data_IF_402181113774
#
_entry.id   IF_402181113774
#
_cell.length_a   1.000
_cell.length_b   1.000
_cell.length_c   1.000
_cell.angle_alpha   90.00
_cell.angle_beta   90.00
_cell.angle_gamma   90.00
#
_symmetry.space_group_name_H-M   'P 1'
#
loop_
_entity.id
_entity.type
_entity.pdbx_description
1 polymer ?
#
# COMPACT_ATOMS: atom_id res chain seq x y z
N UNK A 1 -40.30 -41.83 50.54
CA UNK A 1 -40.79 -40.60 49.57
C UNK A 1 -39.39 -39.93 49.78
N UNK A 2 -38.66 -39.91 48.73
CA UNK A 2 -37.44 -39.51 48.57
C UNK A 2 -37.16 -38.81 47.56
N UNK A 3 -37.01 -37.68 48.01
CA UNK A 3 -37.26 -36.61 47.14
C UNK A 3 -36.01 -36.18 46.50
N UNK A 4 -35.29 -36.10 45.34
CA UNK A 4 -34.03 -36.28 44.59
C UNK A 4 -34.29 -34.84 44.13
N UNK A 5 -33.66 -34.03 45.21
CA UNK A 5 -33.01 -32.48 44.30
C UNK A 5 -32.14 -32.95 42.65
N UNK A 6 -32.18 -32.29 41.74
CA UNK A 6 -31.66 -32.05 40.84
C UNK A 6 -30.66 -30.86 40.83
N UNK A 7 -29.52 -30.57 40.79
CA UNK A 7 -28.54 -29.53 40.72
C UNK A 7 -28.56 -29.16 39.21
N UNK A 8 -28.57 -28.04 39.00
CA UNK A 8 -28.45 -27.73 37.33
C UNK A 8 -27.11 -27.54 37.36
N UNK A 9 -26.19 -28.09 36.75
CA UNK A 9 -24.85 -28.01 36.25
C UNK A 9 -25.00 -26.44 34.67
N UNK A 10 -24.09 -25.51 35.66
CA UNK A 10 -24.12 -24.23 34.95
C UNK A 10 -23.19 -24.25 34.02
N UNK A 11 -23.09 -24.70 32.96
CA UNK A 11 -21.51 -24.84 32.23
C UNK A 11 -21.33 -23.33 31.75
N UNK A 12 -19.99 -23.26 32.18
CA UNK A 12 -19.68 -21.44 31.93
C UNK A 12 -19.09 -22.10 31.14
N UNK A 13 -19.22 -21.46 29.62
CA UNK A 13 -18.42 -21.57 28.22
C UNK A 13 -17.13 -20.30 28.28
N UNK A 14 -16.40 -21.04 28.43
CA UNK A 14 -15.52 -19.74 28.05
C UNK A 14 -14.92 -19.47 26.42
N UNK A 15 -15.64 -18.68 26.02
CA UNK A 15 -15.05 -18.06 25.14
C UNK A 15 -13.94 -17.18 25.25
N UNK A 16 -12.77 -18.31 24.65
CA UNK A 16 -11.71 -17.73 24.20
C UNK A 16 -11.72 -16.90 23.45
N UNK A 17 -11.58 -15.03 23.48
CA UNK A 17 -11.02 -14.02 22.90
C UNK A 17 -9.98 -14.93 22.00
N UNK A 18 -9.53 -14.84 20.85
CA UNK A 18 -9.01 -14.90 19.95
C UNK A 18 -8.17 -13.48 19.80
N UNK A 19 -7.38 -12.97 20.27
CA UNK A 19 -6.54 -12.33 19.96
C UNK A 19 -5.90 -12.32 18.49
N UNK A 20 -5.93 -11.07 17.88
CA UNK A 20 -5.10 -10.99 16.54
C UNK A 20 -3.89 -11.06 16.72
N UNK A 21 -3.06 -11.66 16.41
CA UNK A 21 -1.59 -11.63 16.09
C UNK A 21 -0.80 -10.44 16.46
N UNK A 22 0.16 -10.22 17.17
CA UNK A 22 0.47 -9.02 17.08
C UNK A 22 1.76 -8.99 15.66
N UNK A 23 1.62 -7.87 15.11
CA UNK A 23 2.33 -7.69 13.85
C UNK A 23 3.56 -7.45 14.64
N UNK A 24 4.74 -8.51 14.55
CA UNK A 24 6.27 -8.06 14.63
C UNK A 24 6.74 -7.41 13.54
N UNK A 25 6.76 -5.85 13.73
CA UNK A 25 7.31 -4.65 12.95
C UNK A 25 8.86 -5.26 12.68
N UNK A 26 9.72 -5.43 11.45
CA UNK A 26 11.02 -5.30 11.71
C UNK A 26 11.65 -4.12 11.80
N UNK A 27 12.68 -3.98 12.49
CA UNK A 27 13.45 -2.87 13.34
C UNK A 27 13.62 -1.46 11.77
N UNK A 28 13.69 -1.86 10.78
CA UNK A 28 13.64 -1.01 9.68
C UNK A 28 12.36 0.48 9.74
N UNK A 29 10.77 -1.02 10.03
CA UNK A 29 9.96 -0.07 9.99
C UNK A 29 9.65 0.65 11.41
N UNK A 30 10.37 0.31 12.22
CA UNK A 30 10.18 0.89 13.37
C UNK A 30 11.27 2.37 13.94
N UNK A 31 12.27 2.40 12.67
CA UNK A 31 13.13 3.61 12.37
C UNK A 31 12.48 4.80 11.68
N UNK A 32 12.41 5.69 12.88
CA UNK A 32 11.78 6.72 12.79
C UNK A 32 12.77 8.48 13.26
N UNK A 33 13.00 9.53 13.16
CA UNK A 33 13.10 10.66 13.73
C UNK A 33 11.75 11.56 14.15
N UNK A 34 11.34 11.57 15.54
CA UNK A 34 10.23 12.66 15.53
C UNK A 34 9.94 13.87 15.63
N UNK A 35 12.14 14.55 15.61
CA UNK A 35 12.29 15.40 15.78
C UNK A 35 12.31 15.95 14.20
N UNK A 36 12.13 15.13 13.46
CA UNK A 36 12.80 15.90 11.80
C UNK A 36 11.90 16.42 11.18
N UNK A 37 12.19 17.54 10.22
CA UNK A 37 11.37 18.72 9.67
C UNK A 37 11.51 18.35 8.18
N UNK A 38 12.39 17.22 7.89
CA UNK A 38 12.40 16.90 6.61
C UNK A 38 11.37 16.56 5.44
N UNK A 39 10.94 17.03 4.51
CA UNK A 39 9.49 16.75 3.90
C UNK A 39 9.48 16.37 2.61
N UNK A 40 8.79 15.36 1.95
CA UNK A 40 9.36 14.66 1.00
C UNK A 40 8.21 15.32 -0.45
N UNK A 41 9.31 16.00 -1.41
CA UNK A 41 8.51 16.65 -2.58
C UNK A 41 7.96 16.07 -3.48
N UNK A 42 6.39 16.01 -3.13
CA UNK A 42 5.20 15.07 -3.92
C UNK A 42 4.86 16.08 -5.02
N UNK A 43 5.24 17.04 -5.47
CA UNK A 43 4.60 18.19 -6.62
C UNK A 43 4.68 17.72 -7.70
N UNK A 44 5.54 16.94 -8.24
CA UNK A 44 5.56 16.06 -10.03
C UNK A 44 4.55 14.86 -9.54
N UNK A 45 4.08 14.23 -8.53
CA UNK A 45 3.23 13.28 -8.33
C UNK A 45 1.60 14.13 -7.93
N UNK A 46 1.51 15.16 -7.53
CA UNK A 46 0.71 16.06 -7.40
C UNK A 46 0.11 16.44 -8.91
N UNK A 47 1.06 17.20 -9.63
CA UNK A 47 0.89 17.23 -11.01
C UNK A 47 0.16 16.35 -12.13
N UNK A 48 0.88 15.04 -12.07
CA UNK A 48 0.20 14.00 -12.35
C UNK A 48 -0.92 13.37 -12.11
N UNK A 49 -1.71 13.53 -10.97
CA UNK A 49 -2.81 13.38 -10.40
C UNK A 49 -4.43 14.63 -10.47
N UNK A 50 -3.39 15.78 -11.27
CA UNK A 50 -4.06 16.61 -11.21
C UNK A 50 -4.46 16.65 -12.14
N UNK A 51 -3.64 16.10 -13.56
CA UNK A 51 -3.97 16.02 -14.87
C UNK A 51 -5.00 14.60 -15.70
N UNK A 52 -4.69 13.61 -14.67
CA UNK A 52 -4.98 12.21 -14.76
C UNK A 52 -6.00 11.61 -14.33
N UNK A 53 -6.37 12.28 -13.51
CA UNK A 53 -7.05 11.49 -12.17
C UNK A 53 -8.87 12.69 -12.36
N UNK A 54 -10.16 11.45 -12.96
CA UNK A 54 -11.31 12.46 -12.98
C UNK A 54 -11.75 11.81 -12.60
N UNK A 55 -13.33 12.13 -11.76
CA UNK A 55 -14.37 11.82 -10.79
C UNK A 55 -15.29 11.86 -11.73
N UNK A 56 -15.43 10.44 -12.50
CA UNK A 56 -17.15 10.02 -12.80
C UNK A 56 -18.48 10.53 -12.20
N UNK A 57 -19.47 10.35 -12.87
CA UNK A 57 -20.69 10.79 -12.31
C UNK A 57 -21.18 9.64 -11.20
N UNK A 58 -20.80 8.60 -11.13
CA UNK A 58 -20.69 8.23 -9.65
C UNK A 58 -19.86 8.39 -8.69
N UNK A 59 -19.15 9.45 -8.63
CA UNK A 59 -18.27 10.18 -7.36
C UNK A 59 -17.01 9.16 -7.56
N UNK A 60 -16.83 8.16 -8.55
CA UNK A 60 -15.56 7.61 -8.89
C UNK A 60 -14.19 8.05 -8.72
N UNK A 61 -13.22 8.47 -8.03
CA UNK A 61 -11.86 8.88 -9.05
C UNK A 61 -11.15 7.76 -9.80
N UNK A 62 -10.92 8.05 -11.03
CA UNK A 62 -10.37 7.05 -12.21
C UNK A 62 -8.99 7.93 -13.22
N UNK A 63 -8.48 7.01 -12.92
CA UNK A 63 -6.89 6.89 -14.11
C UNK A 63 -7.18 7.18 -15.58
N UNK A 64 -7.25 8.16 -16.55
CA UNK A 64 -7.47 7.92 -17.77
C UNK A 64 -5.92 7.54 -18.49
N UNK A 65 -6.03 6.53 -18.30
CA UNK A 65 -4.59 5.52 -18.56
C UNK A 65 -4.21 5.93 -20.05
N UNK A 66 -5.60 5.75 -20.99
CA UNK A 66 -5.30 5.86 -22.40
C UNK A 66 -4.96 7.16 -22.72
N UNK A 67 -4.85 8.57 -22.05
CA UNK A 67 -4.30 9.25 -22.34
C UNK A 67 -3.23 10.19 -21.73
N UNK A 68 -2.49 9.54 -20.83
CA UNK A 68 -1.36 9.71 -20.49
C UNK A 68 -0.15 9.80 -21.64
N UNK A 69 0.61 11.09 -22.13
CA UNK A 69 1.75 11.47 -22.97
C UNK A 69 2.63 10.35 -22.12
N UNK A 70 4.16 10.17 -23.17
CA UNK A 70 5.46 9.77 -22.84
C UNK A 70 5.43 10.52 -21.83
N UNK A 71 5.43 12.15 -22.40
CA UNK A 71 6.46 12.80 -21.22
C UNK A 71 5.53 13.33 -19.99
N UNK A 72 4.84 12.60 -19.41
CA UNK A 72 4.24 12.55 -18.09
C UNK A 72 4.58 11.67 -17.34
N UNK A 73 4.58 10.22 -17.89
CA UNK A 73 5.40 8.65 -18.07
C UNK A 73 6.70 8.78 -17.40
N UNK A 74 7.31 9.85 -18.07
CA UNK A 74 8.99 9.77 -17.63
C UNK A 74 8.93 10.95 -16.69
N UNK A 75 8.04 11.96 -16.45
CA UNK A 75 7.90 12.60 -15.17
C UNK A 75 7.59 11.96 -13.77
N UNK A 76 6.59 10.52 -13.74
CA UNK A 76 6.37 9.71 -12.99
C UNK A 76 7.48 8.95 -12.58
N UNK A 77 8.29 7.99 -13.74
CA UNK A 77 9.32 7.09 -13.35
C UNK A 77 10.52 8.26 -12.74
N UNK A 78 10.49 9.85 -13.16
CA UNK A 78 11.34 10.97 -12.19
C UNK A 78 11.54 11.09 -10.76
N UNK A 79 9.76 10.85 -10.28
CA UNK A 79 9.35 10.93 -9.69
C UNK A 79 9.42 9.94 -8.60
N UNK A 80 9.28 8.62 -8.76
CA UNK A 80 10.09 7.12 -8.40
C UNK A 80 11.39 7.23 -7.95
N UNK A 81 12.14 7.24 -8.70
CA UNK A 81 13.88 7.63 -8.64
C UNK A 81 13.58 8.21 -7.62
N UNK A 82 13.09 9.70 -7.85
CA UNK A 82 13.55 10.68 -6.50
C UNK A 82 13.49 10.17 -5.38
N UNK A 83 12.12 9.79 -4.89
CA UNK A 83 11.18 9.20 -3.61
C UNK A 83 12.13 8.13 -3.22
N UNK A 84 12.11 7.35 -4.03
CA UNK A 84 12.97 5.64 -3.76
C UNK A 84 14.29 6.27 -3.10
N UNK A 85 15.42 7.05 -3.17
CA UNK A 85 16.35 7.38 -2.60
C UNK A 85 16.16 8.30 -1.02
N UNK A 86 14.55 8.20 -0.82
CA UNK A 86 14.85 9.28 0.14
C UNK A 86 14.94 8.29 1.18
N UNK A 87 15.76 8.80 2.33
CA UNK A 87 16.26 8.74 3.56
C UNK A 87 14.71 8.60 4.82
N UNK A 88 14.03 7.63 4.23
CA UNK A 88 12.70 7.02 5.17
C UNK A 88 12.77 6.97 6.46
N UNK A 89 14.05 6.28 7.00
CA UNK A 89 14.09 6.07 8.40
C UNK A 89 14.69 7.23 9.11
N UNK A 90 15.03 8.22 8.60
CA UNK A 90 14.88 9.44 8.84
C UNK A 90 14.22 10.59 8.82
N UNK A 91 12.38 9.68 8.32
CA UNK A 91 11.54 10.73 8.39
C UNK A 91 10.74 10.71 9.90
N UNK A 92 9.87 11.89 10.24
CA UNK A 92 8.51 11.47 11.36
C UNK A 92 7.59 10.71 10.75
N UNK A 93 7.03 10.14 11.50
CA UNK A 93 6.12 9.22 11.42
C UNK A 93 4.79 9.60 10.07
N UNK A 94 4.63 10.53 10.30
CA UNK A 94 3.29 11.17 9.10
C UNK A 94 3.97 11.60 7.79
N UNK A 95 4.90 11.95 8.19
CA UNK A 95 5.92 11.78 6.44
C UNK A 95 5.71 10.52 6.15
N UNK A 96 6.62 9.74 6.80
CA UNK A 96 6.84 8.23 6.40
C UNK A 96 5.59 7.33 5.95
N UNK A 97 4.15 7.31 6.84
CA UNK A 97 3.15 7.01 5.77
C UNK A 97 2.65 7.98 4.47
N UNK A 98 2.86 9.30 4.43
CA UNK A 98 2.67 9.74 3.32
C UNK A 98 3.37 9.67 1.73
N UNK A 99 5.05 9.07 2.45
CA UNK A 99 5.42 9.00 1.66
C UNK A 99 5.10 7.25 1.20
N UNK A 100 5.26 6.20 1.82
CA UNK A 100 4.46 5.10 1.53
C UNK A 100 3.36 4.92 0.82
N UNK A 101 2.48 5.43 1.13
CA UNK A 101 0.79 5.68 0.45
C UNK A 101 0.86 6.44 -1.10
N UNK A 102 1.99 7.25 -1.44
CA UNK A 102 2.48 8.07 -2.59
C UNK A 102 3.28 6.90 -3.28
N UNK A 103 4.82 6.18 -2.35
CA UNK A 103 5.09 5.36 -3.41
C UNK A 103 4.06 4.20 -4.08
N UNK A 104 3.43 3.73 -3.29
CA UNK A 104 2.37 2.66 -3.44
C UNK A 104 1.60 3.22 -4.48
N UNK A 105 1.04 3.91 -4.27
CA UNK A 105 -0.07 4.35 -5.18
C UNK A 105 0.60 4.77 -6.89
N UNK A 106 1.53 5.68 -6.86
CA UNK A 106 2.38 5.83 -8.10
C UNK A 106 3.08 4.47 -8.59
N UNK A 107 3.46 3.96 -8.24
CA UNK A 107 4.18 2.32 -8.60
C UNK A 107 2.81 1.31 -9.10
N UNK A 108 1.66 1.21 -8.17
CA UNK A 108 0.69 0.64 -9.24
C UNK A 108 0.61 1.22 -10.16
N UNK A 109 0.43 2.95 -10.00
CA UNK A 109 -0.12 3.75 -11.93
C UNK A 109 0.77 3.52 -12.90
N UNK A 110 2.36 3.38 -12.46
CA UNK A 110 3.36 2.88 -13.15
C UNK A 110 3.06 1.49 -14.18
N UNK A 111 2.73 0.38 -12.55
CA UNK A 111 2.62 -1.11 -13.38
C UNK A 111 1.25 -1.01 -14.36
N UNK A 112 0.74 -0.21 -14.14
CA UNK A 112 -0.71 -0.28 -15.32
C UNK A 112 -0.71 0.26 -15.87
N UNK A 113 0.26 1.27 -16.38
CA UNK A 113 0.43 1.82 -17.48
C UNK A 113 1.47 0.92 -18.27
N UNK A 114 2.77 0.30 -17.90
CA UNK A 114 3.41 -0.70 -18.61
C UNK A 114 2.47 -2.00 -19.55
N UNK A 115 1.29 -1.87 -18.97
CA UNK A 115 0.87 -3.40 -19.18
C UNK A 115 -0.94 -2.72 -20.11
N UNK A 116 -0.85 -1.50 -20.17
CA UNK A 116 -2.05 -1.29 -20.42
C UNK A 116 -2.21 -1.42 -21.94
N UNK A 117 -3.33 -1.61 -22.56
CA UNK A 117 -4.51 -1.85 -21.52
C UNK A 117 -4.63 -3.39 -21.59
N UNK A 118 -5.40 -3.13 -19.81
CA UNK A 118 -5.32 -5.00 -19.33
C UNK A 118 -6.82 -4.47 -18.41
N UNK A 119 -7.59 -5.29 -18.73
CA UNK A 119 -8.90 -5.05 -17.81
C UNK A 119 -8.96 -5.23 -16.28
N UNK A 120 -8.13 -6.09 -15.86
CA UNK A 120 -7.67 -5.60 -14.13
C UNK A 120 -6.17 -6.00 -14.04
N UNK A 121 -6.00 -5.18 -12.61
CA UNK A 121 -4.57 -5.05 -12.07
C UNK A 121 -4.05 -6.61 -12.00
N UNK A 122 -5.06 -7.34 -11.47
CA UNK A 122 -4.75 -8.82 -11.77
C UNK A 122 -4.31 -9.92 -12.50
N UNK A 123 -4.63 -9.64 -14.05
CA UNK A 123 -4.50 -9.81 -15.05
C UNK A 123 -2.87 -9.03 -15.30
N UNK A 124 -1.98 -8.48 -14.70
CA UNK A 124 -0.74 -8.62 -14.92
C UNK A 124 -0.07 -9.49 -13.94
N UNK A 125 0.38 -10.44 -14.66
CA UNK A 125 0.91 -11.69 -13.98
C UNK A 125 2.63 -11.50 -14.38
N UNK A 126 3.27 -11.07 -13.43
CA UNK A 126 4.74 -10.80 -13.16
C UNK A 126 5.11 -11.09 -11.88
N UNK A 127 4.38 -12.03 -10.99
CA UNK A 127 4.99 -12.26 -9.71
C UNK A 127 5.95 -13.63 -10.30
N UNK A 128 6.70 -14.40 -9.20
CA UNK A 128 7.32 -14.93 -9.67
C UNK A 128 6.84 -16.35 -8.69
N UNK A 129 6.47 -17.88 -9.81
CA UNK A 129 6.25 -18.70 -8.96
C UNK A 129 5.20 -19.29 -9.92
N UNK A 130 5.09 -20.70 -10.16
CA UNK A 130 3.72 -21.29 -10.77
C UNK A 130 2.28 -21.16 -10.24
N UNK A 131 2.07 -20.60 -8.92
CA UNK A 131 0.96 -20.51 -8.06
C UNK A 131 0.56 -19.02 -7.79
N UNK A 132 1.64 -17.92 -8.32
CA UNK A 132 1.54 -16.66 -8.21
C UNK A 132 0.77 -15.96 -8.67
N UNK A 133 -0.40 -15.35 -8.41
CA UNK A 133 -0.73 -14.46 -9.02
C UNK A 133 -1.38 -13.02 -8.78
N UNK A 134 -1.49 -12.19 -9.79
CA UNK A 134 -1.27 -11.34 -10.32
C UNK A 134 0.52 -10.61 -9.62
N UNK A 135 0.47 -9.17 -9.50
CA UNK A 135 2.07 -8.65 -9.69
C UNK A 135 1.71 -8.23 -8.16
N UNK A 136 1.60 -9.22 -7.40
CA UNK A 136 1.68 -8.84 -5.33
C UNK A 136 3.14 -9.35 -5.15
N UNK A 137 3.58 -10.61 -5.71
CA UNK A 137 4.76 -10.67 -5.11
C UNK A 137 5.89 -10.18 -5.57
N UNK A 138 6.15 -9.42 -6.51
CA UNK A 138 6.99 -8.20 -7.22
C UNK A 138 8.07 -7.13 -6.75
N UNK A 139 9.10 -7.71 -6.69
CA UNK A 139 9.34 -6.36 -6.27
C UNK A 139 9.86 -5.27 -7.04
N UNK A 140 9.00 -4.58 -7.09
CA UNK A 140 9.19 -3.21 -7.70
C UNK A 140 9.84 -1.93 -8.04
N UNK A 141 10.57 -1.94 -6.25
CA UNK A 141 11.22 -0.70 -6.53
C UNK A 141 11.94 -1.46 -5.10
N UNK A 142 13.19 -0.52 -4.78
CA UNK A 142 14.41 -0.85 -3.74
C UNK A 142 14.76 0.65 -2.79
N UNK A 143 13.95 0.81 -1.81
CA UNK A 143 13.61 2.32 -0.92
C UNK A 143 14.82 1.99 0.48
N UNK A 144 15.47 2.84 0.31
CA UNK A 144 17.04 3.04 1.42
C UNK A 144 17.75 1.38 1.35
N UNK A 145 18.87 1.73 0.64
CA UNK A 145 19.44 0.38 0.53
C UNK A 145 20.14 -0.17 2.27
N UNK A 146 19.09 -0.64 3.26
CA UNK A 146 19.83 -0.93 4.37
C UNK A 146 21.04 -1.74 4.14
#
# INVERSE_FOLDING_TARGET
MMLMLLAPLAAVGSTAVLSAPRADLWPLWEAHDPASTRIIDHARWTKFLQRHVHTDAAGVNRVAYARIPETDRHDLAAYLSAIAAAPVSTLRRAEQRAFWINLYNALTVTLILDHYPVASIRDIDISPGLFADGPWDKALVTVEAV
#
